data_IF_590016007555
#
_entry.id   IF_590016007555
#
_cell.length_a   1.000
_cell.length_b   1.000
_cell.length_c   1.000
_cell.angle_alpha   90.00
_cell.angle_beta   90.00
_cell.angle_gamma   90.00
#
_symmetry.space_group_name_H-M   'P 1'
#
loop_
_entity.id
_entity.type
_entity.pdbx_description
1 polymer ?
#
# COMPACT_ATOMS: atom_id res chain seq x y z
N UNK A 1 -18.85 -35.00 25.28
CA UNK A 1 -18.69 -34.21 24.16
C UNK A 1 -17.22 -33.65 24.22
N UNK A 2 -16.63 -33.78 22.88
CA UNK A 2 -15.06 -33.39 22.78
C UNK A 2 -14.62 -32.00 22.81
N UNK A 3 -14.07 -31.72 24.14
CA UNK A 3 -13.17 -30.30 24.00
C UNK A 3 -12.23 -31.03 22.67
N UNK A 4 -12.51 -29.60 21.93
CA UNK A 4 -11.67 -29.22 20.57
C UNK A 4 -11.09 -28.19 21.12
N UNK A 5 -9.30 -29.04 21.64
CA UNK A 5 -8.27 -28.10 22.02
C UNK A 5 -7.86 -28.04 20.35
N UNK A 6 -8.20 -26.29 20.03
CA UNK A 6 -7.47 -25.70 19.55
C UNK A 6 -5.97 -26.03 19.11
N UNK A 7 -5.25 -26.82 18.62
CA UNK A 7 -3.36 -26.81 18.94
C UNK A 7 -2.87 -25.76 18.45
N UNK A 8 -2.22 -25.01 19.77
CA UNK A 8 -1.53 -24.39 19.20
C UNK A 8 -0.53 -24.35 19.17
N UNK A 9 -0.14 -25.58 18.78
CA UNK A 9 1.19 -26.15 18.10
C UNK A 9 1.45 -25.96 16.83
N UNK A 10 2.34 -25.14 16.67
CA UNK A 10 3.35 -24.79 15.05
C UNK A 10 2.77 -23.73 14.16
N UNK A 11 2.46 -22.07 14.71
CA UNK A 11 2.86 -21.03 14.32
C UNK A 11 4.58 -21.12 13.78
N UNK A 12 4.90 -21.45 12.47
CA UNK A 12 6.44 -20.98 12.33
C UNK A 12 6.59 -19.86 12.27
N UNK A 13 7.65 -19.68 12.93
CA UNK A 13 8.26 -18.33 13.83
C UNK A 13 8.97 -17.97 12.39
N UNK A 14 9.03 -16.95 11.80
CA UNK A 14 9.49 -16.23 10.62
C UNK A 14 10.51 -15.27 11.44
N UNK A 15 11.75 -15.41 11.12
CA UNK A 15 12.80 -14.74 11.77
C UNK A 15 13.65 -14.19 10.83
N UNK A 16 13.93 -14.61 9.83
CA UNK A 16 14.72 -14.21 8.67
C UNK A 16 13.85 -13.51 7.86
N UNK A 17 14.35 -12.13 6.72
CA UNK A 17 13.65 -12.35 5.62
C UNK A 17 13.32 -13.38 4.13
N UNK A 18 14.79 -13.88 4.13
CA UNK A 18 14.53 -14.93 3.26
C UNK A 18 13.50 -15.87 3.96
N UNK A 19 13.22 -16.07 5.24
CA UNK A 19 11.90 -16.84 5.31
C UNK A 19 10.72 -16.22 5.06
N UNK A 20 10.92 -15.25 4.87
CA UNK A 20 9.32 -14.50 4.59
C UNK A 20 9.57 -14.13 2.78
N UNK A 21 10.52 -14.48 2.12
CA UNK A 21 10.40 -14.00 0.88
C UNK A 21 10.08 -15.90 0.68
N UNK A 22 10.43 -16.59 0.84
CA UNK A 22 9.74 -18.13 0.97
C UNK A 22 8.25 -18.16 1.00
N UNK A 23 7.55 -17.69 1.36
CA UNK A 23 6.44 -17.89 1.81
C UNK A 23 5.66 -16.93 0.65
N UNK A 24 5.84 -16.31 -0.27
CA UNK A 24 5.98 -15.58 -1.41
C UNK A 24 4.98 -15.88 -2.64
N UNK A 25 4.01 -15.80 -2.54
CA UNK A 25 3.07 -15.96 -3.71
C UNK A 25 2.13 -15.00 -4.44
N UNK A 26 3.05 -14.89 -5.71
CA UNK A 26 2.65 -13.75 -6.19
C UNK A 26 0.68 -13.81 -7.51
N UNK A 27 0.17 -14.98 -6.92
CA UNK A 27 -0.97 -15.84 -7.98
C UNK A 27 -2.29 -14.44 -8.30
N UNK A 28 -1.82 -12.95 -7.20
CA UNK A 28 -3.23 -11.85 -7.96
C UNK A 28 -1.76 -11.18 -9.46
N UNK A 29 -0.92 -11.25 -9.11
CA UNK A 29 -0.05 -10.48 -10.62
C UNK A 29 0.25 -11.46 -11.51
N UNK A 30 0.14 -13.14 -11.38
CA UNK A 30 -0.11 -14.03 -12.28
C UNK A 30 -1.03 -14.42 -12.61
N UNK A 31 -2.35 -14.16 -12.21
CA UNK A 31 -3.13 -14.39 -12.91
C UNK A 31 -4.01 -13.39 -13.57
N UNK A 32 -3.85 -12.43 -13.29
CA UNK A 32 -4.54 -10.95 -13.06
C UNK A 32 -3.25 -10.59 -14.94
N UNK A 33 -4.14 -9.79 -16.07
CA UNK A 33 -3.51 -9.09 -17.07
C UNK A 33 -3.28 -7.89 -16.21
N UNK A 34 -1.79 -7.69 -16.82
CA UNK A 34 -1.17 -6.10 -16.32
C UNK A 34 -1.70 -5.43 -17.70
N UNK A 35 -1.40 -4.32 -16.89
CA UNK A 35 -1.52 -3.00 -18.07
C UNK A 35 -0.73 -3.31 -19.51
N UNK A 36 -1.24 -3.53 -20.80
CA UNK A 36 -0.87 -3.43 -22.00
C UNK A 36 0.28 -2.21 -21.81
N UNK A 37 0.23 -1.33 -21.83
CA UNK A 37 0.58 0.33 -22.27
C UNK A 37 2.16 0.10 -21.11
N UNK A 38 1.84 -0.61 -20.17
CA UNK A 38 2.92 -0.57 -18.67
C UNK A 38 4.58 -0.66 -19.13
N UNK A 39 5.47 -0.25 -19.06
CA UNK A 39 6.82 -0.49 -19.00
C UNK A 39 7.68 -1.84 -18.48
N UNK A 40 7.73 -2.59 -18.74
CA UNK A 40 8.10 -3.42 -17.83
C UNK A 40 9.14 -3.60 -16.96
N UNK A 41 9.78 -2.37 -16.79
CA UNK A 41 10.90 -1.64 -16.25
C UNK A 41 10.77 -1.47 -14.92
N UNK A 42 9.07 -1.41 -15.01
CA UNK A 42 8.63 -0.40 -13.37
C UNK A 42 8.32 1.20 -13.28
N UNK A 43 8.84 1.27 -14.56
CA UNK A 43 9.08 3.51 -14.89
C UNK A 43 7.68 3.39 -15.11
N UNK A 44 6.75 3.39 -14.62
CA UNK A 44 5.05 3.71 -14.92
C UNK A 44 5.05 5.04 -13.56
N UNK A 45 5.74 5.79 -13.43
CA UNK A 45 5.48 6.71 -12.21
C UNK A 45 4.31 8.27 -12.77
N UNK A 46 4.67 8.24 -14.32
CA UNK A 46 4.13 9.48 -14.32
C UNK A 46 2.21 9.40 -14.51
N UNK A 47 1.71 10.20 -14.69
CA UNK A 47 0.22 10.40 -14.66
C UNK A 47 0.37 10.35 -16.21
N UNK A 48 -1.16 9.13 -16.25
CA UNK A 48 -1.62 8.76 -18.07
C UNK A 48 -2.87 8.40 -17.56
N UNK A 49 -3.61 8.00 -18.51
CA UNK A 49 -4.28 7.28 -19.13
C UNK A 49 -4.05 5.57 -18.77
N UNK A 50 -4.81 4.90 -18.18
CA UNK A 50 -4.71 3.25 -17.91
C UNK A 50 -6.42 2.74 -18.97
N UNK A 51 -6.34 2.73 -19.74
CA UNK A 51 -7.20 1.81 -20.55
C UNK A 51 -7.78 0.61 -20.56
N UNK A 52 -6.69 -0.80 -19.56
CA UNK A 52 -6.94 -1.48 -19.70
C UNK A 52 -5.91 -2.31 -18.79
N UNK A 53 -6.47 -3.45 -18.62
CA UNK A 53 -5.52 -4.01 -17.75
C UNK A 53 -5.60 -4.16 -15.68
N UNK A 54 -5.71 -5.06 -15.00
CA UNK A 54 -5.86 -4.77 -13.82
C UNK A 54 -5.09 -4.35 -12.65
N UNK A 55 -3.62 -4.23 -13.36
CA UNK A 55 -2.91 -3.62 -12.36
C UNK A 55 -2.18 -2.92 -13.78
N UNK A 56 -1.11 -2.09 -12.63
CA UNK A 56 0.10 -1.43 -13.54
C UNK A 56 1.53 -2.07 -12.59
N UNK A 57 2.73 -2.39 -13.42
CA UNK A 57 3.65 -2.56 -12.52
C UNK A 57 4.37 -1.33 -12.45
N UNK A 58 4.75 -0.89 -10.69
CA UNK A 58 5.59 0.26 -10.67
C UNK A 58 6.18 0.41 -9.57
N UNK A 59 7.41 0.30 -10.15
CA UNK A 59 8.37 0.38 -8.51
C UNK A 59 8.19 1.37 -7.93
N UNK A 60 8.20 1.19 -6.73
CA UNK A 60 7.55 1.76 -5.69
C UNK A 60 9.43 3.61 -5.85
N UNK A 61 9.37 4.37 -5.18
CA UNK A 61 10.22 5.32 -4.56
C UNK A 61 10.67 5.49 -3.14
N UNK A 62 11.90 4.95 -2.98
CA UNK A 62 12.48 4.58 -2.21
C UNK A 62 12.10 6.00 -1.00
N UNK A 63 12.16 6.23 0.41
CA UNK A 63 12.21 7.19 1.03
C UNK A 63 13.74 7.21 1.28
N UNK A 64 14.08 8.41 1.78
CA UNK A 64 15.93 8.68 1.85
C UNK A 64 16.25 8.92 3.30
N UNK A 65 17.17 8.08 3.62
CA UNK A 65 17.30 7.72 5.03
C UNK A 65 16.02 7.19 6.05
N UNK A 66 15.61 5.85 6.01
CA UNK A 66 14.11 5.19 6.79
C UNK A 66 15.01 5.13 8.56
N UNK A 67 13.89 5.97 8.97
CA UNK A 67 13.85 5.53 10.65
C UNK A 67 12.42 4.76 10.93
N UNK A 68 13.27 3.72 11.61
CA UNK A 68 11.70 3.25 11.94
C UNK A 68 11.30 4.15 12.86
N UNK A 69 10.09 3.34 12.75
CA UNK A 69 9.06 4.18 13.48
C UNK A 69 7.83 3.48 14.98
N UNK A 70 7.47 2.53 14.26
CA UNK A 70 6.51 1.40 14.80
C UNK A 70 6.19 0.54 14.11
N UNK A 71 5.87 -0.54 14.40
CA UNK A 71 5.54 -1.96 13.44
C UNK A 71 4.24 -2.44 14.77
N UNK A 72 3.19 -2.71 14.09
CA UNK A 72 2.05 -3.34 14.83
C UNK A 72 2.67 -4.52 15.86
N UNK A 73 2.90 -4.58 16.93
CA UNK A 73 2.93 -6.22 18.15
C UNK A 73 2.40 -6.99 17.93
N UNK A 74 0.99 -6.98 17.73
CA UNK A 74 -0.04 -8.11 17.37
C UNK A 74 0.15 -8.64 16.60
N UNK A 75 0.01 -7.74 15.27
CA UNK A 75 -0.26 -8.36 13.77
C UNK A 75 1.37 -9.05 13.56
N UNK A 76 2.47 -8.75 13.98
CA UNK A 76 3.81 -9.61 13.89
C UNK A 76 3.40 -10.35 14.13
N UNK A 77 3.15 -10.40 15.95
CA UNK A 77 2.82 -12.04 16.05
C UNK A 77 1.78 -13.06 15.71
N UNK A 78 0.82 -12.42 15.22
CA UNK A 78 -0.16 -12.82 14.14
C UNK A 78 0.55 -13.54 12.88
N UNK A 79 0.82 -12.83 12.60
CA UNK A 79 1.96 -13.35 11.09
C UNK A 79 2.80 -14.70 11.81
N UNK A 80 3.15 -14.44 12.93
CA UNK A 80 4.45 -15.31 13.20
C UNK A 80 5.98 -14.66 12.62
N UNK A 81 5.95 -13.17 12.82
CA UNK A 81 6.85 -12.60 12.51
C UNK A 81 7.90 -12.44 13.82
N UNK A 82 9.29 -12.08 13.81
CA UNK A 82 10.37 -12.03 14.82
C UNK A 82 10.00 -10.60 14.74
N UNK A 83 10.88 -9.65 15.71
CA UNK A 83 11.22 -8.54 15.77
C UNK A 83 12.57 -8.70 15.03
N UNK A 84 13.65 -9.73 14.46
CA UNK A 84 14.96 -9.61 14.44
C UNK A 84 14.60 -9.19 12.89
N UNK A 85 13.22 -9.50 12.20
CA UNK A 85 12.79 -8.88 11.02
C UNK A 85 13.45 -7.25 10.55
N UNK A 86 12.93 -6.43 11.63
CA UNK A 86 12.98 -5.17 11.75
C UNK A 86 14.31 -4.76 11.77
N UNK A 87 15.43 -5.90 12.23
CA UNK A 87 16.80 -5.27 12.14
C UNK A 87 17.33 -5.87 10.70
N UNK A 88 16.85 -6.42 9.89
CA UNK A 88 17.05 -6.76 8.61
C UNK A 88 16.97 -5.92 7.42
N UNK A 89 18.28 -5.67 6.97
CA UNK A 89 18.40 -4.33 5.37
C UNK A 89 17.51 -4.71 4.80
N UNK A 90 17.06 -5.48 4.46
CA UNK A 90 16.45 -6.23 3.47
C UNK A 90 14.93 -6.03 3.56
N UNK A 91 14.70 -6.08 4.51
CA UNK A 91 13.50 -5.84 5.37
C UNK A 91 12.66 -4.11 5.49
N UNK A 92 13.87 -3.52 6.05
CA UNK A 92 13.58 -2.26 6.00
C UNK A 92 13.53 -1.44 4.46
N UNK A 93 14.72 -2.03 3.49
CA UNK A 93 14.82 -1.46 2.14
C UNK A 93 13.04 -1.36 1.66
N UNK A 94 12.75 -2.71 1.92
CA UNK A 94 11.36 -3.34 0.99
C UNK A 94 10.03 -2.36 1.86
N UNK A 95 10.07 -2.55 2.92
CA UNK A 95 9.16 -1.56 3.90
C UNK A 95 9.01 0.23 3.35
N UNK A 96 10.84 0.41 3.57
CA UNK A 96 10.62 1.54 2.84
C UNK A 96 10.88 2.20 1.74
N UNK A 97 10.49 1.43 0.90
CA UNK A 97 10.03 1.44 -0.97
C UNK A 97 11.31 1.42 -1.55
N UNK A 98 12.47 0.72 -0.88
CA UNK A 98 13.68 0.63 -1.82
C UNK A 98 13.91 -0.93 -2.03
N UNK A 99 13.14 -1.37 -3.11
CA UNK A 99 13.59 -2.59 -4.06
C UNK A 99 14.51 -3.08 -4.78
N UNK A 100 15.51 -1.80 -4.68
CA UNK A 100 16.93 -2.60 -5.53
C UNK A 100 17.60 -3.06 -4.42
N UNK A 101 18.28 -3.82 -5.31
CA UNK A 101 19.47 -4.71 -4.65
C UNK A 101 18.99 -5.66 -3.17
N UNK A 102 17.68 -6.37 -2.96
CA UNK A 102 16.86 -6.82 -2.64
C UNK A 102 17.32 -8.37 -2.71
N UNK A 103 17.71 -9.50 -1.81
CA UNK A 103 18.15 -10.57 -2.56
C UNK A 103 16.57 -11.40 -2.49
N UNK A 104 16.65 -12.24 -3.27
CA UNK A 104 15.86 -13.48 -3.78
C UNK A 104 14.84 -13.46 -3.58
N UNK A 105 13.86 -11.69 -4.13
CA UNK A 105 12.86 -11.13 -4.11
C UNK A 105 12.30 -12.36 -5.93
N UNK A 106 10.98 -13.04 -5.97
CA UNK A 106 10.42 -13.56 -6.73
C UNK A 106 9.82 -12.67 -7.55
N UNK A 107 9.69 -11.20 -7.39
CA UNK A 107 9.06 -10.31 -7.66
C UNK A 107 9.56 -9.14 -7.58
N UNK A 108 10.50 -8.23 -8.30
CA UNK A 108 11.39 -7.01 -8.19
C UNK A 108 10.61 -5.89 -8.16
N UNK A 109 9.29 -6.28 -8.86
CA UNK A 109 8.85 -4.57 -9.05
C UNK A 109 7.15 -4.48 -8.43
N UNK A 110 6.53 -3.94 -7.70
CA UNK A 110 5.52 -3.44 -7.31
C UNK A 110 4.24 -3.28 -8.01
N UNK A 111 3.25 -3.32 -7.80
CA UNK A 111 2.19 -3.11 -8.43
C UNK A 111 1.09 -2.25 -8.02
N UNK A 112 0.42 -1.60 -8.42
CA UNK A 112 -0.58 -0.39 -8.24
C UNK A 112 -2.36 -0.36 -9.39
N UNK A 113 -3.20 -0.77 -8.77
CA UNK A 113 -4.62 -1.00 -8.93
C UNK A 113 -5.46 0.37 -9.67
N UNK A 114 -5.73 0.25 -10.68
CA UNK A 114 -6.80 1.15 -11.36
C UNK A 114 -8.10 1.17 -10.83
N UNK A 115 -8.93 2.39 -10.41
CA UNK A 115 -10.25 1.91 -9.89
C UNK A 115 -10.79 3.34 -10.16
N UNK A 116 -12.34 3.10 -10.67
CA UNK A 116 -13.52 4.59 -10.69
C UNK A 116 -13.25 5.01 -9.51
N UNK A 117 -14.27 5.96 -9.65
CA UNK A 117 -15.01 6.86 -8.62
C UNK A 117 -16.23 6.94 -8.30
N UNK A 118 -17.00 6.73 -7.72
CA UNK A 118 -18.48 6.91 -7.87
C UNK A 118 -19.04 7.80 -6.50
N UNK A 119 -19.26 8.75 -6.11
CA UNK A 119 -20.43 8.98 -5.02
C UNK A 119 -21.51 9.53 -5.32
N UNK A 120 -22.00 8.73 -4.42
CA UNK A 120 -23.61 8.75 -4.49
C UNK A 120 -23.99 7.97 -5.30
N UNK A 121 -23.51 7.15 -6.22
CA UNK A 121 -23.77 6.17 -7.10
C UNK A 121 -23.49 7.07 -8.72
N UNK A 122 -23.45 8.03 -8.58
CA UNK A 122 -22.92 8.99 -9.69
C UNK A 122 -21.38 8.86 -10.02
N UNK A 123 -21.17 8.87 -11.04
CA UNK A 123 -20.00 8.65 -11.64
C UNK A 123 -19.05 9.81 -11.89
N UNK A 124 -18.00 9.81 -11.29
CA UNK A 124 -16.74 10.96 -11.11
C UNK A 124 -15.71 10.82 -12.29
N UNK A 125 -15.69 12.43 -12.78
CA UNK A 125 -15.14 12.61 -13.85
C UNK A 125 -14.00 13.62 -13.43
N UNK A 126 -14.99 14.38 -12.76
CA UNK A 126 -14.12 16.12 -12.97
C UNK A 126 -12.59 16.47 -12.22
N UNK A 127 -12.15 15.29 -11.14
CA UNK A 127 -11.19 15.31 -10.34
C UNK A 127 -10.00 14.38 -11.33
N UNK A 128 -10.71 13.41 -12.53
CA UNK A 128 -9.51 13.16 -13.57
C UNK A 128 -8.67 13.97 -13.89
N UNK A 129 -6.98 14.10 -13.88
CA UNK A 129 -6.76 14.96 -14.73
C UNK A 129 -7.21 15.41 -16.81
N UNK A 130 -7.74 13.76 -16.97
CA UNK A 130 -8.28 13.41 -18.51
C UNK A 130 -9.26 13.53 -18.82
N UNK A 131 -10.16 13.58 -17.38
CA UNK A 131 -11.86 14.02 -17.54
C UNK A 131 -12.18 12.80 -18.39
N UNK A 132 -11.86 11.38 -18.26
CA UNK A 132 -12.33 10.17 -18.54
C UNK A 132 -12.38 9.18 -17.67
N UNK A 133 -11.99 9.58 -16.20
CA UNK A 133 -11.86 8.28 -15.22
C UNK A 133 -11.14 7.15 -15.44
N UNK A 134 -10.41 7.00 -16.42
CA UNK A 134 -9.39 6.13 -16.64
C UNK A 134 -7.56 6.79 -15.85
N UNK A 135 -7.72 7.68 -14.72
CA UNK A 135 -6.41 8.65 -14.47
C UNK A 135 -6.96 7.89 -12.71
N UNK A 136 -8.17 7.21 -12.23
CA UNK A 136 -8.29 6.83 -10.76
C UNK A 136 -7.40 5.58 -10.67
N UNK A 137 -7.26 5.48 -9.34
CA UNK A 137 -6.58 4.10 -8.87
C UNK A 137 -5.47 4.72 -7.49
N UNK A 138 -4.17 3.44 -7.07
CA UNK A 138 -3.76 3.33 -6.39
C UNK A 138 -3.03 4.82 -6.36
N UNK A 139 -2.99 5.78 -6.50
CA UNK A 139 -1.92 6.98 -6.66
C UNK A 139 -0.93 7.37 -5.98
N UNK A 140 -0.93 6.69 -4.46
CA UNK A 140 0.09 7.18 -3.80
C UNK A 140 0.44 5.50 -3.06
N UNK A 141 -0.11 4.32 -3.69
CA UNK A 141 -0.07 3.43 -2.83
C UNK A 141 0.66 2.28 -3.76
N UNK A 142 1.28 1.53 -3.26
CA UNK A 142 1.86 0.49 -4.24
C UNK A 142 2.27 -1.05 -3.30
N UNK A 143 1.56 -1.76 -4.07
CA UNK A 143 1.90 -3.12 -3.34
C UNK A 143 3.39 -3.97 -3.54
N UNK A 144 3.69 -4.64 -2.68
CA UNK A 144 4.98 -4.88 -2.68
C UNK A 144 5.55 -6.35 -2.27
N UNK A 145 4.42 -6.95 -1.89
CA UNK A 145 4.96 -8.42 -1.97
C UNK A 145 3.32 -9.04 -1.65
N UNK A 146 2.82 -10.01 -1.99
CA UNK A 146 1.55 -11.14 -1.65
C UNK A 146 2.06 -12.01 -1.45
N UNK A 147 2.00 -12.70 0.30
CA UNK A 147 2.00 -13.82 0.88
C UNK A 147 1.34 -14.92 1.09
N UNK A 148 1.64 -15.90 1.39
CA UNK A 148 0.90 -17.02 2.50
C UNK A 148 1.25 -17.67 3.40
N UNK A 149 0.87 -16.91 4.68
CA UNK A 149 0.74 -16.61 5.93
C UNK A 149 -0.14 -17.55 6.74
N UNK A 150 0.22 -18.66 7.50
CA UNK A 150 -0.90 -19.47 8.05
C UNK A 150 -2.44 -19.55 7.67
N UNK A 151 -1.66 -19.89 6.46
CA UNK A 151 -2.56 -20.69 4.94
C UNK A 151 -3.89 -19.58 4.76
N UNK A 152 -3.33 -18.69 5.56
CA UNK A 152 -4.02 -17.13 4.49
C UNK A 152 -3.03 -15.92 4.06
N UNK A 153 -3.62 -15.68 2.63
CA UNK A 153 -3.48 -14.78 1.83
C UNK A 153 -3.32 -13.03 2.32
N UNK A 154 -2.13 -12.62 2.01
CA UNK A 154 -1.50 -11.37 2.64
C UNK A 154 -1.53 -10.18 1.16
N UNK A 155 -1.64 -9.34 0.91
CA UNK A 155 -1.17 -8.73 0.53
C UNK A 155 -1.03 -7.37 1.33
N UNK A 156 0.55 -6.85 0.49
CA UNK A 156 1.22 -5.91 1.28
C UNK A 156 1.58 -4.53 0.94
N UNK A 157 1.14 -3.46 1.12
CA UNK A 157 1.21 -2.42 0.70
C UNK A 157 1.34 -1.01 0.96
N UNK A 158 2.60 -0.57 0.42
CA UNK A 158 3.57 0.47 0.87
C UNK A 158 2.35 2.14 0.73
N UNK A 159 1.92 2.88 1.43
CA UNK A 159 1.22 4.18 1.40
C UNK A 159 2.41 4.98 1.62
N UNK A 160 2.71 6.33 0.49
CA UNK A 160 3.26 6.94 0.56
C UNK A 160 4.65 6.52 -0.42
N UNK A 161 4.19 5.24 -1.34
CA UNK A 161 5.47 4.63 -1.79
C UNK A 161 5.84 5.24 -3.23
N UNK A 162 5.43 6.35 -3.55
CA UNK A 162 5.43 7.30 -4.46
C UNK A 162 4.78 7.21 -5.56
N UNK A 163 5.02 7.96 -6.60
CA UNK A 163 3.94 8.19 -7.63
C UNK A 163 3.50 6.75 -8.39
N UNK A 164 2.78 6.75 -8.93
CA UNK A 164 1.54 5.65 -9.78
C UNK A 164 1.19 6.26 -11.16
N UNK A 165 1.18 5.68 -11.96
CA UNK A 165 0.41 6.67 -13.03
C UNK A 165 -1.33 7.23 -12.53
N UNK A 166 -1.81 6.58 -12.03
CA UNK A 166 -3.09 7.37 -10.85
C UNK A 166 -2.50 8.72 -9.72
N UNK A 167 -1.44 8.93 -10.35
CA UNK A 167 -0.97 9.53 -8.99
C UNK A 167 -1.88 11.22 -9.00
N UNK A 168 -2.50 11.65 -10.36
CA UNK A 168 -3.27 12.93 -10.54
C UNK A 168 -2.41 13.94 -10.44
N UNK A 169 -1.15 13.98 -10.67
CA UNK A 169 -0.53 15.21 -10.46
C UNK A 169 0.04 15.58 -9.22
N UNK A 170 -0.21 14.88 -8.13
CA UNK A 170 0.32 14.92 -6.68
C UNK A 170 1.88 14.21 -6.62
N UNK A 171 2.27 14.30 -5.54
CA UNK A 171 3.79 14.07 -5.56
C UNK A 171 3.84 12.23 -5.01
N UNK A 172 2.59 11.67 -4.69
CA UNK A 172 2.70 10.24 -4.27
C UNK A 172 3.43 9.93 -2.74
N UNK A 173 3.46 10.70 -1.81
CA UNK A 173 4.09 10.53 -0.53
C UNK A 173 3.10 10.86 0.51
N UNK A 174 3.38 9.78 1.57
CA UNK A 174 2.44 10.09 2.53
C UNK A 174 3.25 10.81 3.34
N UNK A 175 3.00 11.69 4.68
CA UNK A 175 3.36 12.23 5.57
C UNK A 175 3.46 11.88 7.08
N UNK A 176 4.03 11.83 8.13
CA UNK A 176 4.38 11.33 9.34
C UNK A 176 2.83 11.32 9.89
N UNK A 177 2.16 12.76 10.27
CA UNK A 177 1.02 12.65 10.63
C UNK A 177 0.14 11.46 10.35
N UNK A 178 -0.15 11.68 9.33
CA UNK A 178 -1.10 11.13 8.61
C UNK A 178 -1.27 9.72 8.37
N UNK A 179 0.00 9.18 8.35
CA UNK A 179 0.78 7.44 8.68
C UNK A 179 0.16 6.84 9.97
N UNK A 180 0.78 8.47 11.00
CA UNK A 180 0.52 7.52 12.80
C UNK A 180 -1.11 7.49 12.51
N UNK A 181 -1.72 8.49 12.13
CA UNK A 181 -3.26 8.46 12.22
C UNK A 181 -4.36 7.18 11.42
N UNK A 182 -3.86 6.53 10.20
CA UNK A 182 -4.35 5.45 9.46
C UNK A 182 -3.74 4.29 10.75
N UNK A 183 -2.40 3.93 10.76
CA UNK A 183 -1.83 3.35 11.63
C UNK A 183 -2.45 2.83 12.85
N UNK A 184 -2.88 4.14 13.71
CA UNK A 184 -3.62 3.81 15.15
C UNK A 184 -4.93 3.49 14.65
N UNK A 185 -5.58 4.17 14.05
CA UNK A 185 -6.93 3.61 13.67
C UNK A 185 -7.31 2.51 13.02
N UNK A 186 -6.47 1.43 12.56
CA UNK A 186 -6.30 0.24 11.66
C UNK A 186 -6.67 -0.50 13.11
N UNK A 187 -5.24 -0.71 13.92
CA UNK A 187 -5.46 -1.22 14.68
C UNK A 187 -6.01 -1.53 15.69
N UNK A 188 -6.46 0.16 16.34
CA UNK A 188 -7.45 0.10 17.01
C UNK A 188 -8.94 -0.55 16.41
N UNK A 189 -8.85 -0.19 15.30
CA UNK A 189 -10.14 -0.69 14.73
C UNK A 189 -10.47 -2.37 15.00
N UNK A 190 -9.28 -2.83 14.66
CA UNK A 190 -9.27 -4.29 14.70
C UNK A 190 -8.92 -4.83 16.49
N UNK A 191 -8.81 -4.06 17.20
CA UNK A 191 -8.36 -4.29 18.76
C UNK A 191 -10.54 -4.12 19.42
N UNK A 192 -11.18 -3.89 18.30
CA UNK A 192 -12.33 -3.89 18.63
C UNK A 192 -13.48 -4.53 18.05
N UNK A 193 -12.53 -5.81 17.29
CA UNK A 193 -13.10 -6.60 16.45
C UNK A 193 -13.77 -6.09 15.42
N UNK A 194 -13.73 -5.16 15.08
CA UNK A 194 -14.17 -4.11 13.35
C UNK A 194 -13.47 -4.72 11.88
N UNK A 195 -13.80 -5.68 11.20
CA UNK A 195 -13.16 -5.76 9.95
C UNK A 195 -12.19 -4.61 9.37
N UNK A 196 -10.90 -4.77 9.23
CA UNK A 196 -10.19 -3.54 9.06
C UNK A 196 -9.03 -3.92 7.74
N UNK A 197 -8.61 -3.24 7.54
CA UNK A 197 -6.77 -3.83 6.56
C UNK A 197 -5.83 -3.27 7.93
N UNK A 198 -4.69 -4.01 8.17
CA UNK A 198 -3.98 -4.00 9.02
C UNK A 198 -2.44 -3.39 8.34
N UNK A 199 -2.36 -2.89 10.11
CA UNK A 199 -0.78 -2.04 9.96
C UNK A 199 0.21 -2.81 10.58
N UNK A 200 1.12 -2.95 9.65
CA UNK A 200 2.46 -3.25 9.24
C UNK A 200 3.37 -2.63 10.30
N UNK A 201 3.96 -1.75 9.20
CA UNK A 201 5.58 -1.14 9.82
C UNK A 201 4.53 0.58 9.78
N UNK A 202 5.79 1.23 9.94
CA UNK A 202 5.54 2.70 9.98
C UNK A 202 7.35 3.55 9.69
N UNK A 203 7.82 3.37 8.79
CA UNK A 203 8.63 4.06 8.71
C UNK A 203 8.38 5.72 8.19
N UNK A 204 9.83 6.52 8.54
CA UNK A 204 9.71 8.20 8.27
C UNK A 204 11.10 8.44 7.52
N UNK A 205 11.51 9.50 6.97
CA UNK A 205 12.38 9.90 6.11
C UNK A 205 13.28 11.23 7.11
N UNK A 206 14.37 11.25 7.06
CA UNK A 206 15.43 12.15 8.13
C UNK A 206 15.32 13.48 7.10
N UNK A 207 15.44 12.93 5.69
CA UNK A 207 16.36 13.96 4.68
C UNK A 207 15.12 14.26 3.62
N UNK A 208 13.72 13.60 3.41
CA UNK A 208 12.80 14.39 2.75
C UNK A 208 11.40 14.82 3.69
N UNK A 209 11.21 15.91 3.31
CA UNK A 209 9.67 16.89 3.26
C UNK A 209 9.30 17.26 2.01
N UNK A 210 7.34 16.71 2.63
CA UNK A 210 7.36 17.97 1.20
C UNK A 210 5.65 18.27 2.14
N UNK A 211 5.80 19.36 1.34
CA UNK A 211 4.79 21.11 1.48
C UNK A 211 3.41 19.78 1.75
N UNK A 212 2.29 20.50 3.00
CA UNK A 212 1.29 20.17 3.28
C UNK A 212 0.21 20.97 3.46
N UNK A 213 -0.95 21.16 3.41
CA UNK A 213 -1.67 22.27 3.75
C UNK A 213 -1.84 21.88 5.50
N UNK A 214 -2.12 22.94 6.17
CA UNK A 214 -2.24 22.98 7.76
C UNK A 214 -3.17 24.31 7.99
N UNK A 215 -3.68 24.29 9.51
CA UNK A 215 -5.05 24.89 10.01
C UNK A 215 -3.69 25.57 11.15
N UNK A 216 -4.03 26.99 11.45
CA UNK A 216 -3.51 27.53 12.61
C UNK A 216 -4.65 27.26 13.59
N UNK A 217 -4.02 27.62 14.88
CA UNK A 217 -4.54 27.38 16.36
C UNK A 217 -6.21 27.51 16.21
N UNK A 218 -6.88 28.61 15.95
CA UNK A 218 -7.95 29.40 15.70
C UNK A 218 -8.48 29.53 14.56
N UNK A 219 -8.47 28.13 14.27
CA UNK A 219 -9.16 27.81 12.51
C UNK A 219 -10.10 27.21 12.79
N UNK A 220 -10.92 27.71 11.95
CA UNK A 220 -12.58 26.78 11.69
C UNK A 220 -11.93 25.23 10.37
N UNK A 221 -12.50 24.66 10.93
CA UNK A 221 -11.82 23.20 10.49
C UNK A 221 -11.93 22.80 8.78
N UNK A 222 -12.46 24.09 8.15
CA UNK A 222 -12.51 23.76 6.41
C UNK A 222 -11.43 23.93 5.38
N UNK A 223 -10.89 25.19 5.53
CA UNK A 223 -9.91 26.02 5.11
C UNK A 223 -8.66 25.75 6.02
N UNK A 224 -7.63 25.37 4.96
CA UNK A 224 -6.48 24.97 5.97
C UNK A 224 -5.47 26.83 5.30
N UNK A 225 -4.96 27.16 6.17
CA UNK A 225 -4.79 28.39 5.95
C UNK A 225 -2.91 28.96 5.39
N UNK A 226 -2.41 27.73 5.79
CA UNK A 226 -0.80 27.74 5.82
C UNK A 226 -0.42 26.28 5.26
N UNK A 227 0.56 26.47 4.57
CA UNK A 227 1.62 25.41 4.09
C UNK A 227 2.84 25.05 5.21
N UNK A 228 3.02 23.51 5.57
CA UNK A 228 3.93 23.67 6.38
C UNK A 228 4.83 22.45 5.68
N UNK A 229 6.21 22.12 6.20
CA UNK A 229 6.84 20.93 5.82
C UNK A 229 6.64 20.05 6.84
N UNK A 230 6.48 18.80 6.26
CA UNK A 230 6.43 17.58 6.86
C UNK A 230 7.02 16.16 6.23
N UNK A 231 7.57 15.57 7.47
CA UNK A 231 8.43 14.30 7.19
C UNK A 231 7.81 13.74 6.03
N UNK A 232 8.13 12.82 5.39
CA UNK A 232 7.45 11.71 4.60
C UNK A 232 7.57 10.76 4.94
N UNK A 233 6.47 9.89 4.97
CA UNK A 233 6.48 8.38 5.61
C UNK A 233 6.20 7.62 4.77
N UNK A 234 6.47 6.48 5.08
CA UNK A 234 5.94 5.34 4.82
C UNK A 234 5.04 4.57 5.72
N UNK A 235 3.74 3.68 5.59
CA UNK A 235 3.07 2.72 6.07
C UNK A 235 2.42 1.88 5.51
N UNK A 236 2.86 0.92 5.89
CA UNK A 236 2.85 -0.58 5.19
C UNK A 236 1.53 -1.25 5.65
N UNK A 237 0.06 -0.94 4.50
CA UNK A 237 -0.91 -1.59 5.04
C UNK A 237 -0.79 -3.22 4.47
N UNK A 238 -1.76 -4.51 5.30
CA UNK A 238 -2.37 -5.13 5.00
C UNK A 238 -3.23 -5.61 5.40
N UNK A 239 -3.64 -6.37 4.16
CA UNK A 239 -5.42 -6.96 3.68
C UNK A 239 -5.25 -8.39 3.45
N UNK A 240 -5.92 -9.11 3.17
CA UNK A 240 -6.37 -10.61 2.37
C UNK A 240 -6.23 -9.70 0.55
N UNK A 241 -6.54 -8.64 0.48
CA UNK A 241 -6.83 -8.37 -0.84
C UNK A 241 -7.37 -6.45 -0.57
N UNK A 242 -6.64 -5.78 -1.73
CA UNK A 242 -7.01 -4.08 -1.75
C UNK A 242 -7.92 -4.19 -2.84
N UNK A 243 -9.16 -5.24 -2.91
CA UNK A 243 -10.36 -5.12 -3.78
C UNK A 243 -11.11 -4.32 -3.23
N UNK A 244 -11.68 -3.00 -4.44
CA UNK A 244 -12.78 -2.06 -3.89
C UNK A 244 -13.45 -2.31 -5.43
N UNK A 245 -14.73 -2.00 -4.85
CA UNK A 245 -16.19 -1.95 -5.94
C UNK A 245 -15.79 -0.56 -7.20
N UNK A 246 -14.87 0.43 -6.83
CA UNK A 246 -14.34 0.81 -7.68
C UNK A 246 -13.83 0.06 -9.00
N UNK A 247 -13.15 -0.63 -8.80
CA UNK A 247 -12.39 -2.02 -9.89
C UNK A 247 -13.36 -2.41 -10.46
N UNK A 248 -14.50 -2.76 -10.10
CA UNK A 248 -15.40 -3.85 -10.87
C UNK A 248 -16.05 -2.72 -11.62
N UNK A 249 -16.29 -1.73 -10.90
CA UNK A 249 -17.33 -0.40 -11.98
C UNK A 249 -16.08 0.09 -12.88
N UNK A 250 -14.56 0.05 -12.73
CA UNK A 250 -14.26 0.30 -14.19
C UNK A 250 -14.11 -0.50 -15.05
N UNK A 251 -13.87 -1.27 -14.70
CA UNK A 251 -14.31 -2.55 -15.78
C UNK A 251 -15.90 -2.23 -16.74
N UNK A 252 -16.92 -2.21 -15.64
CA UNK A 252 -17.91 -2.46 -16.22
C UNK A 252 -18.55 -0.92 -16.94
N UNK A 253 -17.68 0.19 -16.60
CA UNK A 253 -17.72 1.10 -17.24
C UNK A 253 -16.95 1.30 -18.79
N UNK A 254 -16.01 1.00 -18.74
CA UNK A 254 -14.79 0.98 -20.24
C UNK A 254 -15.89 -0.53 -21.25
N UNK A 255 -16.72 -1.54 -20.75
CA UNK A 255 -17.30 -1.96 -21.59
C UNK A 255 -18.45 -1.45 -22.09
N UNK A 256 -19.33 -0.50 -21.14
CA UNK A 256 -20.23 0.52 -21.86
C UNK A 256 -19.48 1.17 -22.86
N UNK A 257 -18.37 1.87 -22.86
CA UNK A 257 -18.10 2.77 -24.37
C UNK A 257 -17.39 2.23 -25.13
N UNK A 258 -17.86 0.62 -25.34
CA UNK A 258 -17.43 0.21 -26.57
C UNK A 258 -18.10 0.90 -27.78
#
# INVERSE_FOLDING_TARGET
MENIMINENNKKNIETFGELINLSDYSFIENLNSDPDAKHNGDNKYPREVFSGHYVPVSPTAIKEPIYISHSKNFFKELGFSENLLKSDDFIKLFSGDMSNISNLKQNQGWATGYALSIYGREYYAQCPFQTGNGYGDGRAISVLEAVINNKRWEFQLKGGGKTPYCRGADGRAVLRSSVREFLAQEHMHSLGIPTSRSLTLFTSKKEQVSRPWFKEKSLSYEPEVMIEEDVAITTRVASSFLRVGQIELFGRRARKK
#
